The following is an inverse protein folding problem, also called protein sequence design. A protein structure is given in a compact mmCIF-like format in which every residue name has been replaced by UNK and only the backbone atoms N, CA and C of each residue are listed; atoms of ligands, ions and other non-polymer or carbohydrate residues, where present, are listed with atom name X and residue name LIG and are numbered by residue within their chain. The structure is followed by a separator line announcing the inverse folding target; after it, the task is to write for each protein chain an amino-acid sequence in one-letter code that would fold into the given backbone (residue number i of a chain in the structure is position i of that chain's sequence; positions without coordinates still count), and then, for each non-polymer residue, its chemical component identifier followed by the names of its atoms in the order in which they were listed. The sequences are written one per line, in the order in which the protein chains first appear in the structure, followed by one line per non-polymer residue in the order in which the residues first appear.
data_IF_902744773153
#
_entry.id   IF_902744773153
#
_cell.length_a   1.000
_cell.length_b   1.000
_cell.length_c   1.000
_cell.angle_alpha   90.00
_cell.angle_beta   90.00
_cell.angle_gamma   90.00
#
_symmetry.space_group_name_H-M   'P 1'
#
loop_
_entity.id
_entity.type
_entity.pdbx_description
1 polymer ?
#
# COMPACT_ATOMS: atom_id res chain seq x y z
N UNK A 1 0.89 7.54 -6.65
CA UNK A 1 1.93 7.01 -7.50
C UNK A 1 2.21 6.09 -6.28
N UNK A 2 3.19 5.37 -6.77
CA UNK A 2 4.52 4.96 -6.01
C UNK A 2 5.54 5.27 -5.19
N UNK A 3 5.51 6.91 -5.81
CA UNK A 3 6.70 7.75 -5.20
C UNK A 3 5.99 8.45 -3.75
N UNK A 4 4.54 8.39 -3.74
CA UNK A 4 3.75 9.00 -3.12
C UNK A 4 3.43 7.79 -1.90
N UNK A 5 3.47 6.79 -2.11
CA UNK A 5 3.06 5.75 -1.44
C UNK A 5 4.90 5.78 -0.47
N UNK A 6 5.95 6.00 -1.10
CA UNK A 6 7.09 5.81 -0.20
C UNK A 6 7.57 6.85 0.60
N UNK A 7 6.93 7.98 0.41
CA UNK A 7 7.06 9.10 1.15
C UNK A 7 5.96 9.04 2.51
N UNK A 8 4.94 8.53 1.87
CA UNK A 8 4.17 8.26 3.37
C UNK A 8 4.59 7.41 3.94
N UNK A 9 5.37 6.09 3.71
CA UNK A 9 5.71 4.55 4.07
C UNK A 9 7.46 5.56 4.53
N UNK A 10 7.88 5.93 4.66
CA UNK A 10 9.23 6.74 5.11
C UNK A 10 8.89 7.21 6.36
N UNK A 11 8.13 8.59 5.99
CA UNK A 11 7.22 8.99 7.15
C UNK A 11 6.71 8.06 8.68
N UNK A 12 6.20 7.05 7.92
CA UNK A 12 5.35 6.25 9.24
C UNK A 12 6.82 5.29 9.53
N UNK A 13 7.42 5.09 9.27
CA UNK A 13 8.86 4.41 9.45
C UNK A 13 9.57 4.97 10.13
N UNK A 14 9.58 6.40 10.23
CA UNK A 14 10.97 7.18 10.89
C UNK A 14 12.38 6.39 10.15
N UNK A 15 11.97 6.17 8.78
CA UNK A 15 13.61 6.02 8.19
C UNK A 15 13.74 6.10 6.61
N UNK A 16 14.71 6.12 6.06
CA UNK A 16 14.48 6.34 4.48
C UNK A 16 14.70 4.91 3.89
N UNK A 17 14.33 5.03 2.76
CA UNK A 17 14.58 3.55 2.36
C UNK A 17 15.59 3.50 1.19
N UNK A 18 16.64 2.58 1.42
CA UNK A 18 17.52 2.18 0.29
C UNK A 18 16.85 1.25 -1.05
N UNK A 19 16.65 2.05 -2.25
CA UNK A 19 16.13 1.32 -3.07
C UNK A 19 16.95 1.40 -4.26
N UNK A 20 16.87 0.67 -5.62
CA UNK A 20 17.31 0.71 -6.67
C UNK A 20 16.48 0.82 -7.66
N UNK A 21 16.53 1.08 -9.10
CA UNK A 21 15.42 0.59 -10.38
C UNK A 21 16.20 -0.59 -10.90
N UNK A 22 14.69 -1.33 -11.19
CA UNK A 22 14.74 -2.34 -11.75
C UNK A 22 14.39 -2.19 -13.09
N UNK A 23 14.23 -3.18 -13.89
CA UNK A 23 13.82 -3.51 -15.48
C UNK A 23 11.88 -3.36 -14.80
N UNK A 24 11.26 -2.97 -15.96
CA UNK A 24 9.62 -3.05 -15.34
C UNK A 24 9.77 -4.82 -15.36
N UNK A 25 8.94 -4.97 -14.79
CA UNK A 25 8.01 -6.59 -14.57
C UNK A 25 7.44 -7.09 -15.94
N UNK A 26 7.39 -8.18 -16.60
CA UNK A 26 6.08 -8.50 -17.44
C UNK A 26 4.90 -8.56 -17.06
N UNK A 27 3.61 -7.64 -17.18
CA UNK A 27 2.40 -7.71 -17.21
C UNK A 27 2.71 -6.62 -16.16
N UNK A 28 3.08 -5.58 -15.52
CA UNK A 28 3.43 -4.33 -15.25
C UNK A 28 1.99 -3.27 -15.41
N UNK A 29 1.09 -2.98 -15.44
CA UNK A 29 0.39 -1.97 -15.95
C UNK A 29 0.95 -0.44 -15.30
N UNK A 30 1.27 0.39 -16.45
CA UNK A 30 2.26 1.75 -16.03
C UNK A 30 1.09 2.80 -14.95
N UNK A 31 -0.05 2.58 -15.68
CA UNK A 31 -0.90 3.44 -15.04
C UNK A 31 -2.54 2.93 -14.65
N UNK A 32 -3.27 2.36 -13.23
CA UNK A 32 -4.62 1.56 -13.42
C UNK A 32 -4.74 2.88 -12.61
N UNK A 33 -6.71 3.31 -13.00
CA UNK A 33 -7.29 4.40 -12.70
C UNK A 33 -9.21 3.52 -13.00
N UNK A 34 -9.66 3.52 -12.00
CA UNK A 34 -11.08 3.21 -12.56
C UNK A 34 -12.08 3.95 -11.86
N UNK A 35 -13.21 4.15 -12.93
CA UNK A 35 -14.35 5.06 -12.52
C UNK A 35 -15.34 4.83 -11.91
N UNK A 36 -15.35 5.08 -10.53
CA UNK A 36 -16.06 4.49 -9.80
C UNK A 36 -17.63 5.15 -9.54
N UNK A 37 -17.82 5.84 -10.88
CA UNK A 37 -19.12 6.84 -11.19
C UNK A 37 -20.58 5.91 -10.83
N UNK A 38 -20.44 4.46 -11.85
CA UNK A 38 -21.39 3.59 -11.86
C UNK A 38 -21.55 2.96 -10.24
N UNK A 39 -20.27 2.44 -9.89
CA UNK A 39 -20.58 2.19 -8.52
C UNK A 39 -21.54 3.08 -6.88
N UNK A 40 -21.15 4.62 -7.15
CA UNK A 40 -21.68 5.42 -6.74
C UNK A 40 -23.10 5.42 -6.74
N UNK A 41 -23.46 5.07 -8.36
CA UNK A 41 -24.78 5.44 -9.20
C UNK A 41 -26.05 4.26 -8.29
N UNK A 42 -25.42 3.00 -8.73
CA UNK A 42 -25.89 1.64 -8.20
C UNK A 42 -26.30 1.41 -6.63
N UNK A 43 -25.01 1.10 -6.17
CA UNK A 43 -25.28 0.86 -4.81
C UNK A 43 -24.76 2.10 -3.98
N UNK A 44 -25.08 3.39 -4.15
CA UNK A 44 -24.59 3.95 -3.37
C UNK A 44 -23.38 4.46 -2.71
N UNK A 45 -22.20 3.95 -2.97
CA UNK A 45 -21.07 3.42 -2.46
C UNK A 45 -20.37 4.49 -3.11
N UNK A 46 -19.23 5.45 -2.12
CA UNK A 46 -17.66 5.64 -2.65
C UNK A 46 -17.19 5.29 -1.50
N UNK A 47 -15.89 5.63 -1.87
CA UNK A 47 -14.48 5.09 -0.74
C UNK A 47 -14.66 6.43 0.73
N UNK A 48 -15.12 5.77 1.64
CA UNK A 48 -15.23 5.87 2.77
C UNK A 48 -13.45 6.67 3.50
N UNK A 49 -12.56 5.58 2.83
CA UNK A 49 -11.06 5.23 3.72
C UNK A 49 -10.12 6.12 2.55
N UNK A 50 -9.46 7.24 2.61
CA UNK A 50 -8.24 7.70 2.01
C UNK A 50 -7.11 6.95 1.66
N UNK A 51 -6.43 7.18 0.64
CA UNK A 51 -5.17 6.33 0.34
C UNK A 51 -4.39 6.17 1.53
N UNK A 52 -3.80 7.54 2.17
CA UNK A 52 -3.03 7.58 3.12
C UNK A 52 -3.67 6.93 4.98
N UNK A 53 -4.90 6.99 4.78
CA UNK A 53 -5.28 6.79 6.13
C UNK A 53 -5.55 5.12 5.83
N UNK A 54 -5.66 4.58 4.65
CA UNK A 54 -5.79 2.75 4.86
C UNK A 54 -3.89 2.53 4.84
N UNK A 55 -3.65 3.43 4.10
CA UNK A 55 -1.60 2.55 4.75
C UNK A 55 -1.67 2.86 6.11
N UNK A 56 -1.99 4.05 6.49
CA UNK A 56 -1.53 4.01 8.26
C UNK A 56 -2.43 3.18 8.89
N UNK A 57 -3.66 2.70 8.20
CA UNK A 57 -4.60 1.65 9.27
C UNK A 57 -3.30 0.07 9.00
N UNK A 58 -2.99 0.34 8.01
CA UNK A 58 -2.12 -1.30 7.91
C UNK A 58 -0.96 -1.33 8.26
N UNK A 59 -0.51 -0.18 8.38
CA UNK A 59 0.97 -0.10 8.96
C UNK A 59 1.05 -0.53 10.80
N UNK A 60 0.17 0.12 11.01
CA UNK A 60 -0.47 -0.19 12.60
C UNK A 60 -0.82 -1.73 12.62
N UNK A 61 -1.59 -1.97 11.96
CA UNK A 61 -1.77 -3.20 11.99
C UNK A 61 -0.85 -4.19 12.23
N UNK A 62 0.33 -4.06 11.04
CA UNK A 62 1.26 -4.52 10.50
C UNK A 62 2.75 -4.79 12.02
N UNK A 63 2.27 -3.59 12.55
CA UNK A 63 2.95 -2.83 13.71
C UNK A 63 3.20 -3.79 15.16
N UNK A 64 1.30 -3.93 15.17
CA UNK A 64 0.88 -4.42 16.35
C UNK A 64 0.77 -6.33 16.36
N UNK A 65 1.01 -6.68 15.25
CA UNK A 65 0.98 -8.50 14.82
C UNK A 65 2.58 -8.43 14.21
N UNK A 66 3.44 -7.84 14.71
CA UNK A 66 4.75 -8.82 14.40
C UNK A 66 4.62 -9.83 14.31
N UNK A 67 4.47 -10.37 15.53
CA UNK A 67 4.92 -12.15 15.97
C UNK A 67 3.97 -12.93 14.78
N UNK A 68 2.50 -12.46 14.42
CA UNK A 68 1.92 -13.23 13.57
C UNK A 68 2.04 -13.14 12.18
N UNK A 69 3.08 -12.26 11.92
CA UNK A 69 3.35 -11.74 10.71
C UNK A 69 4.72 -12.51 10.35
N UNK A 70 5.78 -12.79 11.52
CA UNK A 70 6.81 -13.59 11.57
C UNK A 70 6.64 -15.07 11.37
N UNK A 71 5.69 -15.60 12.38
CA UNK A 71 5.61 -16.94 12.53
C UNK A 71 4.23 -17.28 10.68
N UNK A 72 4.36 -16.44 10.07
CA UNK A 72 2.98 -16.87 8.87
C UNK A 72 4.15 -16.79 7.82
N UNK A 73 5.79 -16.63 8.10
CA UNK A 73 6.32 -16.63 7.23
C UNK A 73 6.80 -15.37 5.78
N UNK A 74 5.67 -14.24 5.85
CA UNK A 74 5.61 -13.53 5.13
C UNK A 74 6.77 -12.77 4.49
N UNK A 75 7.82 -12.27 5.91
CA UNK A 75 9.07 -11.81 5.69
C UNK A 75 9.99 -13.21 5.81
N UNK A 76 10.97 -13.20 5.05
CA UNK A 76 11.87 -14.61 5.05
C UNK A 76 13.29 -13.50 5.53
N UNK A 77 13.71 -13.96 6.53
CA UNK A 77 14.94 -13.12 7.31
C UNK A 77 15.70 -13.03 6.08
N UNK A 78 15.92 -11.93 6.03
CA UNK A 78 17.64 -11.32 5.20
C UNK A 78 18.57 -12.43 5.56
#
# INVERSE_FOLDING_TARGET
SIWELFDILQKLGGKNFNYSFGPWRPGDQKVYISNIGRAKKDFKWSPAVSPKEGIERLYNWIVQNKNLILSAGVFKPR
#
